data_IF_336102987898
#
_entry.id   IF_336102987898
#
_cell.length_a   1.000
_cell.length_b   1.000
_cell.length_c   1.000
_cell.angle_alpha   90.00
_cell.angle_beta   90.00
_cell.angle_gamma   90.00
#
_symmetry.space_group_name_H-M   'P 1'
#
loop_
_entity.id
_entity.type
_entity.pdbx_description
1 polymer ?
#
# COMPACT_ATOMS: atom_id res chain seq x y z
N UNK A 1 8.36 9.99 -5.98
CA UNK A 1 6.72 9.76 -5.34
C UNK A 1 6.04 10.67 -6.47
N UNK A 2 5.68 10.31 -7.00
CA UNK A 2 4.58 11.22 -7.87
C UNK A 2 3.16 11.04 -7.29
N UNK A 3 2.74 11.78 -6.72
CA UNK A 3 1.08 11.51 -6.22
C UNK A 3 0.60 11.32 -5.13
N UNK A 4 -0.58 12.06 -4.41
CA UNK A 4 -0.83 12.02 -3.19
C UNK A 4 -1.12 13.62 -2.32
N UNK A 5 -2.42 13.65 -1.54
CA UNK A 5 -2.21 14.88 -0.99
C UNK A 5 -1.70 14.75 0.38
N UNK A 6 -0.85 15.57 0.93
CA UNK A 6 0.18 15.32 2.34
C UNK A 6 -0.66 14.57 3.16
N UNK A 7 -2.18 14.60 3.42
CA UNK A 7 -2.93 13.72 4.43
C UNK A 7 -3.98 12.87 3.80
N UNK A 8 -3.77 11.47 4.71
CA UNK A 8 -4.93 10.58 4.02
C UNK A 8 -5.89 10.91 5.33
N UNK A 9 -7.29 10.15 4.76
CA UNK A 9 -8.69 10.30 5.80
C UNK A 9 -9.66 9.51 5.10
N UNK A 10 -10.37 9.32 5.37
CA UNK A 10 -11.46 8.25 5.34
C UNK A 10 -12.14 8.54 4.18
N UNK A 11 -12.51 7.98 3.38
CA UNK A 11 -12.67 7.92 1.67
C UNK A 11 -11.79 8.84 1.06
N UNK A 12 -10.91 9.40 1.36
CA UNK A 12 -9.42 10.42 0.71
C UNK A 12 -9.43 9.40 -0.95
N UNK A 13 -9.61 10.07 -2.21
CA UNK A 13 -9.23 9.79 -3.45
C UNK A 13 -8.16 10.71 -3.73
N UNK A 14 -6.99 9.85 -4.80
CA UNK A 14 -5.80 10.00 -4.85
C UNK A 14 -5.34 9.41 -6.40
N UNK A 15 -4.72 9.89 -6.94
CA UNK A 15 -3.92 9.02 -8.18
C UNK A 15 -2.35 9.76 -7.96
N UNK A 16 -1.50 8.24 -8.06
CA UNK A 16 -0.28 8.23 -7.61
C UNK A 16 0.64 6.86 -8.88
N UNK A 17 1.92 7.14 -9.21
CA UNK A 17 2.71 6.00 -9.98
C UNK A 17 3.84 5.41 -9.42
N UNK A 18 3.35 3.69 -9.70
CA UNK A 18 4.63 3.04 -8.91
C UNK A 18 4.68 2.21 -10.00
N UNK A 19 6.15 1.73 -10.20
CA UNK A 19 6.42 0.89 -11.56
C UNK A 19 6.14 1.34 -12.79
N UNK A 20 6.06 2.80 -13.33
CA UNK A 20 5.71 3.50 -14.33
C UNK A 20 3.59 3.19 -14.84
N UNK A 21 3.29 2.50 -13.47
CA UNK A 21 1.65 2.75 -13.75
C UNK A 21 1.11 4.04 -12.70
N UNK A 22 0.23 4.45 -13.57
CA UNK A 22 -0.70 5.20 -12.91
C UNK A 22 -1.90 4.32 -12.14
N UNK A 23 -2.28 4.44 -10.67
CA UNK A 23 -3.26 4.01 -9.87
C UNK A 23 -4.15 5.12 -9.20
N UNK A 24 -5.67 4.97 -9.87
CA UNK A 24 -6.43 5.64 -9.35
C UNK A 24 -6.63 5.17 -7.59
N UNK A 25 -6.86 5.52 -6.57
CA UNK A 25 -6.90 4.97 -5.18
C UNK A 25 -7.83 5.09 -4.42
N UNK A 26 -8.81 4.65 -3.52
CA UNK A 26 -9.13 5.18 -2.43
C UNK A 26 -9.12 4.58 -1.11
N UNK A 27 -8.97 5.17 0.10
CA UNK A 27 -8.91 4.90 1.10
C UNK A 27 -10.31 3.99 1.73
N UNK A 28 -10.20 2.95 2.32
CA UNK A 28 -11.23 2.33 2.46
C UNK A 28 -11.73 1.17 3.88
N UNK A 29 -9.96 1.90 4.60
CA UNK A 29 -10.21 1.50 5.86
C UNK A 29 -9.26 2.59 6.71
N UNK A 30 -9.89 3.16 7.11
CA UNK A 30 -9.27 4.44 8.33
C UNK A 30 -9.38 4.51 9.49
N UNK A 31 -8.42 3.99 10.56
CA UNK A 31 -8.69 4.50 11.75
C UNK A 31 -7.62 5.09 12.41
N UNK A 32 -7.40 6.44 12.62
CA UNK A 32 -6.31 7.21 13.05
C UNK A 32 -5.08 6.03 14.38
N UNK A 33 -3.77 6.28 13.70
CA UNK A 33 -2.80 5.41 14.77
C UNK A 33 -2.80 3.81 14.44
N UNK A 34 -3.87 3.44 13.79
CA UNK A 34 -4.07 1.64 14.25
C UNK A 34 -4.22 0.99 12.79
N UNK A 35 -4.76 1.72 11.84
CA UNK A 35 -5.04 1.04 10.63
C UNK A 35 -5.23 1.72 9.38
N UNK A 36 -4.95 1.70 7.98
CA UNK A 36 -5.19 2.07 7.16
C UNK A 36 -5.03 0.90 6.45
N UNK A 37 -6.16 1.09 4.78
CA UNK A 37 -5.76 0.30 3.86
C UNK A 37 -6.69 0.96 2.70
N UNK A 38 -5.90 0.84 1.86
CA UNK A 38 -6.84 1.66 0.05
C UNK A 38 -6.84 0.87 -0.78
N UNK A 39 -8.43 0.46 -2.15
CA UNK A 39 -8.15 -0.06 -2.89
C UNK A 39 -7.36 1.07 -4.17
N UNK A 40 -6.26 0.10 -4.69
CA UNK A 40 -5.45 0.34 -5.91
C UNK A 40 -5.94 0.08 -7.56
N UNK A 41 -6.49 0.82 -8.03
CA UNK A 41 -6.98 0.54 -9.24
C UNK A 41 -6.25 1.11 -10.65
N UNK A 42 -5.67 0.01 -11.84
CA UNK A 42 -5.13 0.43 -12.86
C UNK A 42 -5.72 -0.43 -14.26
N UNK A 43 -5.49 -0.35 -15.37
CA UNK A 43 -6.27 -1.35 -16.28
C UNK A 43 -5.47 -2.23 -16.05
N UNK A 44 -6.41 -3.36 -16.07
CA UNK A 44 -6.18 -4.82 -15.52
C UNK A 44 -5.28 -5.22 -14.22
N UNK A 45 -5.54 -4.35 -13.18
CA UNK A 45 -5.14 -4.79 -11.67
C UNK A 45 -6.27 -4.00 -10.76
N UNK A 46 -6.55 -4.69 -9.93
CA UNK A 46 -7.01 -4.16 -8.67
C UNK A 46 -6.43 -4.67 -7.15
N UNK A 47 -5.81 -3.68 -6.64
CA UNK A 47 -5.11 -3.83 -5.20
C UNK A 47 -5.58 -3.79 -3.99
N UNK A 48 -6.07 -4.39 -2.62
CA UNK A 48 -6.31 -3.88 -1.32
C UNK A 48 -4.89 -3.97 -0.74
N UNK A 49 -4.00 -2.66 -0.19
CA UNK A 49 -3.05 -2.98 0.32
C UNK A 49 -3.66 -1.87 2.05
N UNK A 50 -3.13 -2.84 2.71
CA UNK A 50 -3.20 -2.99 4.03
C UNK A 50 -2.16 -2.53 4.83
N UNK A 51 -2.42 -1.44 5.97
CA UNK A 51 -1.25 -1.02 6.74
C UNK A 51 -1.77 -1.59 8.47
N UNK A 52 -1.03 -1.74 8.84
CA UNK A 52 -1.99 -1.97 10.30
C UNK A 52 -0.66 -1.73 11.36
N UNK A 53 -0.92 -1.11 12.39
CA UNK A 53 -0.09 -0.27 13.51
C UNK A 53 -0.45 -0.61 14.90
N UNK A 54 0.42 -1.66 15.90
CA UNK A 54 -0.34 -2.06 16.78
C UNK A 54 1.07 -1.59 17.81
N UNK A 55 0.55 -0.81 18.77
CA UNK A 55 1.78 -0.38 19.72
C UNK A 55 1.70 -1.34 20.70
N UNK A 56 3.36 -1.74 21.26
CA UNK A 56 4.12 -2.07 22.30
C UNK A 56 3.79 -1.37 23.59
N UNK A 57 4.20 -2.05 24.22
CA UNK A 57 4.45 -1.44 26.27
C UNK A 57 5.61 -0.49 26.46
N UNK A 58 6.45 -0.66 25.20
CA UNK A 58 7.67 0.34 25.75
C UNK A 58 7.84 1.73 24.85
N UNK A 59 6.27 1.54 24.33
CA UNK A 59 6.18 3.19 23.50
C UNK A 59 6.16 3.20 21.78
N UNK A 60 6.45 2.09 21.42
CA UNK A 60 7.12 1.96 20.35
C UNK A 60 5.79 1.27 19.45
N UNK A 61 5.95 0.75 18.10
CA UNK A 61 5.09 -0.29 17.98
C UNK A 61 5.70 -0.70 16.70
N UNK A 62 4.93 -2.46 16.62
CA UNK A 62 4.89 -3.32 15.00
C UNK A 62 3.90 -2.77 13.74
N UNK A 63 4.67 -1.90 12.86
CA UNK A 63 4.14 -2.09 11.43
C UNK A 63 3.98 -3.19 10.37
N UNK A 64 3.08 -3.72 10.31
CA UNK A 64 2.36 -4.57 9.15
C UNK A 64 1.94 -4.09 7.77
N UNK A 65 2.06 -4.28 6.98
CA UNK A 65 2.08 -4.39 5.62
C UNK A 65 1.75 -5.59 4.69
N UNK A 66 0.52 -5.31 4.17
CA UNK A 66 -0.27 -6.50 3.44
C UNK A 66 -0.85 -6.44 2.00
N UNK A 67 -0.36 -6.66 0.87
CA UNK A 67 -1.51 -6.42 -0.31
C UNK A 67 -1.56 -7.28 -1.37
N UNK A 68 -2.94 -7.49 -1.59
CA UNK A 68 -3.38 -8.41 -2.34
C UNK A 68 -3.68 -7.99 -3.86
N UNK A 69 -3.57 -8.73 -4.60
CA UNK A 69 -3.64 -8.46 -6.06
C UNK A 69 -4.19 -9.11 -6.86
N UNK A 70 -5.40 -8.32 -7.81
CA UNK A 70 -6.20 -9.41 -8.51
C UNK A 70 -5.91 -8.20 -9.90
N UNK A 71 -5.95 -9.59 -10.78
CA UNK A 71 -5.98 -9.20 -12.31
C UNK A 71 -4.91 -9.87 -13.14
N UNK A 72 -5.20 -10.05 -14.29
CA UNK A 72 -4.39 -10.68 -15.41
C UNK A 72 -2.84 -10.31 -15.45
N UNK A 73 -2.57 -8.76 -15.30
CA UNK A 73 -1.42 -8.28 -15.14
C UNK A 73 -0.50 -8.63 -13.81
N UNK A 74 -1.35 -8.80 -12.92
CA UNK A 74 -0.99 -8.70 -11.47
C UNK A 74 -0.40 -10.36 -11.66
N UNK A 75 -0.76 -11.39 -12.38
CA UNK A 75 -0.77 -12.44 -12.30
C UNK A 75 0.43 -13.02 -12.91
N UNK A 76 0.81 -12.07 -14.21
CA UNK A 76 2.06 -11.83 -15.10
C UNK A 76 3.19 -11.46 -14.40
N UNK A 77 2.41 -9.97 -13.65
CA UNK A 77 3.83 -9.36 -13.01
C UNK A 77 4.64 -10.29 -11.71
N UNK A 78 3.60 -10.91 -11.13
CA UNK A 78 4.26 -11.78 -10.14
C UNK A 78 5.00 -13.21 -11.12
N UNK A 79 5.05 -13.36 -11.64
CA UNK A 79 5.49 -14.47 -12.74
C UNK A 79 7.02 -14.16 -13.34
N UNK A 80 6.95 -12.70 -13.87
CA UNK A 80 8.07 -12.05 -14.51
C UNK A 80 9.07 -11.66 -13.08
N UNK A 81 8.60 -11.41 -12.19
CA UNK A 81 9.24 -10.49 -10.62
C UNK A 81 8.69 -11.11 -9.39
N UNK A 82 9.15 -12.34 -9.27
CA UNK A 82 8.80 -13.48 -7.89
C UNK A 82 9.74 -12.58 -6.86
N UNK A 83 8.70 -11.66 -5.63
CA UNK A 83 9.37 -11.30 -4.63
C UNK A 83 9.38 -9.63 -4.87
N UNK A 84 8.91 -9.21 -6.42
CA UNK A 84 9.17 -7.70 -6.23
C UNK A 84 8.84 -6.65 -5.62
N UNK A 85 6.97 -7.05 -4.75
CA UNK A 85 6.56 -6.82 -4.12
C UNK A 85 6.70 -6.61 -2.79
N UNK A 86 7.28 -8.04 -2.24
CA UNK A 86 7.89 -7.94 -1.12
C UNK A 86 9.12 -6.95 -0.90
N UNK A 87 10.00 -7.05 -1.60
CA UNK A 87 11.14 -6.06 -1.40
C UNK A 87 11.29 -4.51 -1.18
N UNK A 88 9.74 -4.11 -2.12
CA UNK A 88 9.57 -2.86 -2.23
C UNK A 88 8.73 -2.18 -0.73
N UNK A 89 7.69 -3.02 -0.53
CA UNK A 89 7.60 -2.99 0.74
C UNK A 89 8.22 -3.65 2.08
N UNK A 90 9.08 -4.29 2.03
CA UNK A 90 10.05 -4.44 3.25
C UNK A 90 10.87 -2.76 3.08
N UNK A 91 11.10 -2.13 1.94
CA UNK A 91 11.96 -1.13 1.67
C UNK A 91 11.05 0.15 1.99
N UNK A 92 9.64 0.16 2.06
CA UNK A 92 8.81 1.09 2.58
C UNK A 92 9.15 0.96 4.19
N UNK A 93 9.09 0.20 4.52
CA UNK A 93 8.42 -0.46 6.17
C UNK A 93 10.00 0.15 6.89
N UNK A 94 11.30 0.33 6.34
CA UNK A 94 12.87 0.33 6.33
C UNK A 94 12.64 1.66 6.50
N UNK A 95 12.08 2.66 5.66
CA UNK A 95 12.06 4.02 5.55
C UNK A 95 11.44 4.53 5.77
N UNK A 96 9.97 4.06 6.36
CA UNK A 96 9.24 4.83 7.50
C UNK A 96 9.76 4.69 9.26
N UNK A 97 10.97 3.50 9.50
CA UNK A 97 11.74 3.30 10.83
C UNK A 97 12.48 4.31 10.88
N UNK A 98 13.23 4.95 9.80
CA UNK A 98 14.28 5.85 9.76
C UNK A 98 14.03 6.73 10.39
#
# INVERSE_FOLDING_TARGET
>A
MEGGGADLFADARFRWRTFGVALDTRVVEFEPGTRIAWIAEAFGIRAYHAWLITPLADGGCTILTEETQHGWIARIGRRLFPRRMEHWHQRWLEALAA
#
